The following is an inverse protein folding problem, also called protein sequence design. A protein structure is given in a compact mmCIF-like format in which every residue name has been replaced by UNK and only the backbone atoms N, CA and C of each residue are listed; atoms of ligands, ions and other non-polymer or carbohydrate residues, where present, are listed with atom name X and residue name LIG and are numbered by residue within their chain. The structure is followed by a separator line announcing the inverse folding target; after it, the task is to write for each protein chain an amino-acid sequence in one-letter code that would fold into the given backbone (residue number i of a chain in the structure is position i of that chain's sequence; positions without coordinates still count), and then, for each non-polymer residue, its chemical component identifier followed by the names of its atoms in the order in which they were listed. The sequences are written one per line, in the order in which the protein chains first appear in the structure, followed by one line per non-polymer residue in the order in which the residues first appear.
data_IF_716666013063
#
_entry.id   IF_716666013063
#
_cell.length_a   1.000
_cell.length_b   1.000
_cell.length_c   1.000
_cell.angle_alpha   90.00
_cell.angle_beta   90.00
_cell.angle_gamma   90.00
#
_symmetry.space_group_name_H-M   'P 1'
#
loop_
_entity.id
_entity.type
_entity.pdbx_description
1 polymer ?
#
# COMPACT_ATOMS: atom_id res chain seq x y z
N UNK A 1 2.28 12.28 9.93
CA UNK A 1 3.62 11.24 8.90
C UNK A 1 2.67 11.06 7.78
N UNK A 2 3.11 11.08 6.76
CA UNK A 2 2.22 10.46 5.54
C UNK A 2 3.56 9.29 4.77
N UNK A 3 3.45 8.42 3.81
CA UNK A 3 3.83 7.10 3.64
C UNK A 3 3.51 6.81 2.22
N UNK A 4 4.84 6.52 1.68
CA UNK A 4 4.60 5.98 0.44
C UNK A 4 5.25 4.56 0.59
N UNK A 5 3.93 3.65 -0.33
CA UNK A 5 4.25 2.60 0.06
C UNK A 5 4.23 1.26 -1.46
N UNK A 6 4.95 0.14 -1.03
CA UNK A 6 4.73 -0.41 -2.13
C UNK A 6 4.61 -1.79 -1.43
N UNK A 7 3.16 -2.43 -2.17
CA UNK A 7 2.53 -3.87 -2.06
C UNK A 7 3.23 -4.18 -3.36
N UNK A 8 3.52 -5.72 -3.06
CA UNK A 8 3.80 -7.37 -3.76
C UNK A 8 2.51 -7.82 -3.73
N UNK A 9 1.63 -8.12 -5.11
CA UNK A 9 0.85 -9.15 -4.61
C UNK A 9 1.83 -10.71 -5.28
N UNK A 10 1.39 -11.13 -4.36
CA UNK A 10 2.08 -12.94 -5.06
C UNK A 10 1.26 -14.13 -5.76
N UNK A 11 0.18 -13.31 -5.92
CA UNK A 11 -0.85 -14.03 -6.88
C UNK A 11 -0.63 -14.09 -8.31
N UNK A 12 -0.05 -12.37 -8.86
CA UNK A 12 0.22 -12.31 -10.20
C UNK A 12 1.69 -11.13 -10.11
N UNK A 13 2.11 -11.41 -9.03
CA UNK A 13 3.87 -11.10 -9.33
C UNK A 13 4.03 -9.58 -9.49
N UNK A 14 2.86 -9.00 -9.46
CA UNK A 14 2.50 -7.17 -9.95
C UNK A 14 2.84 -6.53 -8.54
N UNK A 15 3.45 -5.42 -8.16
CA UNK A 15 3.48 -4.35 -7.65
C UNK A 15 1.95 -3.93 -7.71
N UNK A 16 1.39 -2.83 -6.77
CA UNK A 16 0.87 -1.57 -6.21
C UNK A 16 1.79 -0.63 -5.71
N UNK A 17 1.19 0.08 -5.89
CA UNK A 17 2.08 2.06 -5.36
C UNK A 17 0.67 2.67 -4.72
N UNK A 18 1.16 3.31 -4.11
CA UNK A 18 0.09 4.69 -3.05
C UNK A 18 0.78 5.04 -2.59
N UNK A 19 0.13 5.85 -1.23
CA UNK A 19 0.79 6.69 -0.60
C UNK A 19 -0.76 7.08 0.81
N UNK A 20 -0.69 7.15 2.00
CA UNK A 20 -1.71 6.86 3.24
C UNK A 20 -0.84 7.78 4.22
N UNK A 21 -1.68 8.90 5.22
CA UNK A 21 -1.15 8.97 6.62
C UNK A 21 -0.78 8.33 7.48
N UNK A 22 -2.01 6.65 7.16
CA UNK A 22 -1.90 5.75 7.68
C UNK A 22 -1.81 4.05 7.38
N UNK A 23 -0.50 4.05 7.59
CA UNK A 23 0.50 2.82 6.45
C UNK A 23 -0.04 1.41 7.69
N UNK A 24 -0.50 1.57 8.40
CA UNK A 24 -0.89 0.01 9.01
C UNK A 24 -2.31 -0.21 8.91
N UNK A 25 -3.25 0.78 8.72
CA UNK A 25 -4.64 0.28 8.62
C UNK A 25 -4.80 0.18 7.55
N UNK A 26 -3.74 0.93 6.45
CA UNK A 26 -4.06 0.50 4.87
C UNK A 26 -3.31 -0.58 4.20
N UNK A 27 -3.08 -0.84 4.98
CA UNK A 27 -1.99 -2.39 4.43
C UNK A 27 -2.86 -3.79 5.18
N UNK A 28 -3.64 -3.60 6.33
CA UNK A 28 -4.92 -4.35 6.77
C UNK A 28 -5.86 -4.17 5.81
N UNK A 29 -6.32 -3.08 5.18
CA UNK A 29 -7.61 -3.08 4.19
C UNK A 29 -7.10 -3.87 2.74
N UNK A 30 -6.03 -4.17 2.26
CA UNK A 30 -5.28 -4.65 1.27
C UNK A 30 -5.55 -6.03 1.74
N UNK A 31 -5.05 -6.55 2.99
CA UNK A 31 -4.63 -7.94 2.70
C UNK A 31 -6.51 -8.78 2.88
N UNK A 32 -7.32 -7.73 4.26
CA UNK A 32 -8.85 -8.32 3.87
C UNK A 32 -9.00 -8.31 2.75
N UNK A 33 -9.30 -7.06 1.56
CA UNK A 33 -9.67 -6.63 0.41
C UNK A 33 -10.53 -6.42 0.41
N UNK A 34 -10.50 -5.40 1.66
CA UNK A 34 -11.37 -4.02 1.11
C UNK A 34 -11.48 -2.97 -0.07
N UNK A 35 -9.86 -3.19 -0.24
CA UNK A 35 -9.44 -2.17 -1.35
C UNK A 35 -9.90 -2.83 -2.75
N UNK A 36 -10.54 -2.00 -3.62
CA UNK A 36 -11.46 -2.67 -5.32
C UNK A 36 -10.17 -2.71 -5.91
N UNK A 37 -8.90 -2.09 -5.98
CA UNK A 37 -7.97 -2.29 -7.06
C UNK A 37 -6.88 -3.79 -6.53
N UNK A 38 -7.01 -4.10 -5.52
CA UNK A 38 -5.97 -5.08 -4.84
C UNK A 38 -7.00 -5.97 -4.62
N UNK A 39 -7.84 -6.18 -3.87
CA UNK A 39 -9.01 -7.54 -3.78
C UNK A 39 -8.68 -8.83 -4.00
N UNK A 40 -8.90 -8.38 -5.80
CA UNK A 40 -8.56 -9.84 -6.81
C UNK A 40 -7.35 -10.02 -6.48
N UNK A 41 -6.28 -9.24 -6.44
CA UNK A 41 -4.62 -9.94 -6.35
C UNK A 41 -4.34 -10.74 -4.98
N UNK A 42 -5.02 -10.83 -3.97
CA UNK A 42 -4.51 -11.35 -2.28
C UNK A 42 -3.73 -12.67 -3.09
N UNK A 43 -2.87 -13.14 -1.99
CA UNK A 43 -2.34 -12.66 -1.49
C UNK A 43 -1.85 -11.38 -1.22
N UNK A 44 -1.57 -10.13 -0.70
CA UNK A 44 -0.64 -8.68 -0.57
C UNK A 44 0.19 -8.83 0.33
N UNK A 45 1.29 -8.74 -0.04
CA UNK A 45 2.55 -8.30 1.30
C UNK A 45 3.23 -6.65 1.30
N UNK A 46 3.21 -5.96 1.97
CA UNK A 46 4.14 -4.59 2.39
C UNK A 46 5.89 -5.37 2.35
N UNK A 47 6.24 -4.87 0.85
CA UNK A 47 7.80 -4.93 0.69
C UNK A 47 8.41 -3.77 0.75
N UNK A 48 7.91 -2.57 0.57
CA UNK A 48 8.62 -1.28 1.09
C UNK A 48 7.65 -0.13 1.46
N UNK A 49 8.39 0.87 2.46
CA UNK A 49 7.77 2.04 2.57
C UNK A 49 8.80 3.26 2.85
N UNK A 50 8.52 4.11 2.86
CA UNK A 50 8.75 5.51 3.23
C UNK A 50 8.62 6.50 3.79
N UNK A 51 8.41 7.51 4.49
CA UNK A 51 8.27 7.90 5.62
C UNK A 51 8.26 9.29 5.37
N UNK A 52 7.38 10.60 5.42
CA UNK A 52 7.62 11.73 4.81
C UNK A 52 6.35 12.97 6.06
N UNK A 53 7.25 14.00 5.89
CA UNK A 53 6.79 15.11 6.73
C UNK A 53 4.74 15.52 6.49
N UNK A 54 4.87 15.31 4.88
CA UNK A 54 3.94 16.16 4.63
C UNK A 54 3.41 14.87 3.34
N UNK A 55 1.89 15.51 3.37
CA UNK A 55 1.82 14.56 2.52
C UNK A 55 2.29 14.83 0.81
N UNK A 56 2.52 15.79 0.34
CA UNK A 56 2.97 16.36 -1.09
C UNK A 56 4.19 15.79 -1.31
N UNK A 57 5.00 15.50 0.07
CA UNK A 57 5.94 14.51 -0.54
C UNK A 57 6.24 12.91 -0.76
N UNK A 58 4.86 12.71 -0.07
CA UNK A 58 4.67 11.22 -0.09
C UNK A 58 4.17 10.59 -1.01
N UNK A 59 3.18 12.07 -1.98
CA UNK A 59 2.46 11.76 -3.43
C UNK A 59 3.28 12.24 -4.59
N UNK A 60 4.73 12.55 -4.62
CA UNK A 60 5.44 13.43 -5.47
C UNK A 60 5.32 12.31 -6.64
#
# INVERSE_FOLDING_TARGET
MYYFYVLLSEKDQKLYYGYTSDLDNRVQDHVNGKVVSTRNRRPIRLIYYEAYCTEALARQ
#
